data_IF_206548665569
#
_entry.id   IF_206548665569
#
_cell.length_a   1.000
_cell.length_b   1.000
_cell.length_c   1.000
_cell.angle_alpha   90.00
_cell.angle_beta   90.00
_cell.angle_gamma   90.00
#
_symmetry.space_group_name_H-M   'P 1'
#
loop_
_entity.id
_entity.type
_entity.pdbx_description
1 polymer ?
#
# COMPACT_ATOMS: atom_id res chain seq x y z
N UNK A 1 2.91 -65.99 -25.17
CA UNK A 1 2.06 -64.93 -23.81
C UNK A 1 2.60 -64.28 -23.41
N UNK A 2 2.71 -63.16 -23.74
CA UNK A 2 2.89 -61.63 -23.73
C UNK A 2 1.76 -60.72 -22.90
N UNK A 3 1.87 -60.27 -21.71
CA UNK A 3 1.02 -59.35 -20.71
C UNK A 3 1.44 -57.88 -20.90
N UNK A 4 0.62 -57.41 -21.48
CA UNK A 4 0.65 -55.64 -22.09
C UNK A 4 0.32 -55.05 -20.46
N UNK A 5 1.58 -54.15 -19.84
CA UNK A 5 0.83 -53.38 -18.91
C UNK A 5 0.63 -51.90 -19.50
N UNK A 6 -0.90 -51.85 -19.51
CA UNK A 6 -1.24 -50.37 -19.72
C UNK A 6 -0.69 -49.28 -18.41
N UNK A 7 0.24 -48.01 -19.14
CA UNK A 7 0.23 -46.99 -18.26
C UNK A 7 -0.44 -46.26 -17.96
N UNK A 8 -1.23 -46.38 -16.97
CA UNK A 8 -2.32 -45.01 -16.15
C UNK A 8 -1.40 -43.74 -16.86
N UNK A 9 -2.08 -42.91 -17.19
CA UNK A 9 -2.06 -41.22 -17.49
C UNK A 9 -2.23 -40.49 -16.30
N UNK A 10 -1.65 -39.64 -14.83
CA UNK A 10 -2.04 -38.96 -14.41
C UNK A 10 -2.34 -37.90 -14.89
N UNK A 11 -3.63 -37.83 -14.41
CA UNK A 11 -4.00 -36.29 -15.07
C UNK A 11 -3.81 -34.85 -13.45
N UNK A 12 -2.37 -34.31 -14.63
CA UNK A 12 -1.96 -32.76 -13.31
C UNK A 12 -3.67 -31.97 -13.61
N UNK A 13 -4.22 -31.62 -11.96
CA UNK A 13 -5.07 -30.74 -11.89
C UNK A 13 -4.19 -29.31 -12.94
N UNK A 14 -4.31 -28.47 -13.74
CA UNK A 14 -3.81 -27.26 -13.77
C UNK A 14 -4.71 -26.06 -12.79
N UNK A 15 -3.82 -25.67 -12.24
CA UNK A 15 -4.19 -24.71 -11.13
C UNK A 15 -4.32 -23.28 -12.04
N UNK A 16 -5.40 -23.13 -12.25
CA UNK A 16 -5.51 -21.97 -12.99
C UNK A 16 -5.43 -20.78 -12.03
N UNK A 17 -4.29 -20.33 -12.22
CA UNK A 17 -4.56 -18.72 -11.25
C UNK A 17 -5.47 -17.49 -11.90
N UNK A 18 -6.57 -17.73 -11.52
CA UNK A 18 -8.02 -16.87 -11.96
C UNK A 18 -7.40 -15.45 -11.05
N UNK A 19 -6.72 -14.91 -11.30
CA UNK A 19 -6.60 -13.68 -10.55
C UNK A 19 -6.78 -12.42 -11.75
N UNK A 20 -8.55 -12.51 -11.60
CA UNK A 20 -9.02 -11.49 -12.54
C UNK A 20 -10.16 -10.97 -11.44
N UNK A 21 -9.71 -10.18 -10.91
CA UNK A 21 -10.43 -9.53 -10.27
C UNK A 21 -10.71 -7.72 -10.71
N UNK A 22 -12.22 -7.77 -11.08
CA UNK A 22 -12.29 -6.57 -12.27
C UNK A 22 -12.23 -5.08 -11.38
N UNK A 23 -10.73 -4.66 -11.70
CA UNK A 23 -10.78 -2.98 -11.62
C UNK A 23 -11.58 -2.06 -11.13
N UNK A 24 -12.54 -2.24 -12.30
CA UNK A 24 -13.67 -1.42 -12.10
C UNK A 24 -14.39 -1.27 -10.61
N UNK A 25 -14.48 -2.55 -10.10
CA UNK A 25 -15.47 -2.68 -8.77
C UNK A 25 -14.43 -2.00 -7.74
N UNK A 26 -13.01 -1.33 -7.82
CA UNK A 26 -12.63 -0.80 -6.74
C UNK A 26 -12.55 0.64 -6.80
N UNK A 27 -12.98 1.15 -7.87
CA UNK A 27 -12.87 2.91 -8.36
C UNK A 27 -14.29 3.12 -8.72
N UNK A 28 -15.51 2.33 -8.58
CA UNK A 28 -16.76 2.44 -8.96
C UNK A 28 -17.56 2.55 -7.62
N UNK A 29 -18.45 3.60 -7.21
CA UNK A 29 -19.42 3.59 -6.36
C UNK A 29 -20.69 2.58 -6.71
N UNK A 30 -20.71 1.91 -7.34
CA UNK A 30 -22.04 1.45 -8.10
C UNK A 30 -20.90 -0.21 -7.84
N UNK A 31 -19.57 -0.67 -7.74
CA UNK A 31 -19.08 -1.80 -7.47
C UNK A 31 -18.72 -1.86 -6.17
N UNK A 32 -18.88 -0.96 -5.20
CA UNK A 32 -19.04 -0.81 -3.94
C UNK A 32 -20.44 -1.56 -3.13
N UNK A 33 -21.01 -1.03 -3.92
CA UNK A 33 -22.73 -1.04 -3.37
C UNK A 33 -23.19 -3.03 -3.92
N UNK A 34 -23.02 -3.49 -5.14
CA UNK A 34 -22.73 -5.05 -5.32
C UNK A 34 -21.76 -5.84 -4.97
N UNK A 35 -21.26 -5.54 -3.92
CA UNK A 35 -20.45 -6.90 -3.23
C UNK A 35 -19.95 -7.80 -4.04
N UNK A 36 -18.97 -7.19 -5.17
CA UNK A 36 -18.34 -7.93 -5.75
C UNK A 36 -16.70 -7.99 -5.86
N UNK A 37 -16.36 -7.91 -4.71
CA UNK A 37 -14.60 -8.27 -4.78
C UNK A 37 -13.49 -6.91 -5.06
N UNK A 38 -13.58 -6.23 -4.21
CA UNK A 38 -12.76 -5.26 -4.59
C UNK A 38 -12.85 -3.42 -3.79
N UNK A 39 -13.50 -3.65 -2.84
CA UNK A 39 -13.67 -2.58 -1.83
C UNK A 39 -12.94 -2.67 -1.12
N UNK A 40 -12.47 -1.56 -0.15
CA UNK A 40 -11.52 -1.52 0.47
C UNK A 40 -11.92 -2.58 1.93
N UNK A 41 -11.08 -3.78 1.99
CA UNK A 41 -11.24 -4.68 2.88
C UNK A 41 -10.96 -4.27 4.14
N UNK A 42 -11.66 -3.75 4.64
CA UNK A 42 -11.95 -3.24 6.13
C UNK A 42 -11.67 -4.80 6.89
N UNK A 43 -10.83 -5.25 7.43
CA UNK A 43 -10.78 -6.06 8.39
C UNK A 43 -11.54 -6.62 9.88
N UNK A 44 -12.24 -7.39 9.46
CA UNK A 44 -13.48 -7.83 10.92
C UNK A 44 -13.11 -7.99 11.81
N UNK A 45 -13.78 -7.19 12.72
CA UNK A 45 -13.19 -7.16 14.52
C UNK A 45 -12.61 -8.59 15.02
N UNK A 46 -13.43 -10.17 14.34
CA UNK A 46 -13.07 -11.40 14.17
C UNK A 46 -11.28 -11.37 14.08
N UNK A 47 -11.17 -11.23 12.86
CA UNK A 47 -9.80 -10.68 11.73
C UNK A 47 -8.72 -10.10 12.48
N UNK A 48 -9.09 -8.95 13.11
CA UNK A 48 -8.53 -8.16 14.15
C UNK A 48 -8.20 -8.69 15.15
N UNK A 49 -8.67 -9.21 15.72
CA UNK A 49 -9.24 -10.23 17.06
C UNK A 49 -8.00 -11.46 16.92
N UNK A 50 -8.16 -12.28 15.83
CA UNK A 50 -7.39 -13.16 15.64
C UNK A 50 -5.91 -13.05 15.57
N UNK A 51 -5.41 -11.91 14.49
CA UNK A 51 -4.10 -11.24 14.60
C UNK A 51 -3.93 -10.78 15.59
N UNK A 52 -3.91 -10.10 16.60
CA UNK A 52 -3.85 -9.71 18.29
C UNK A 52 -3.84 -11.22 18.87
N UNK A 53 -4.07 -12.41 18.68
CA UNK A 53 -3.98 -13.10 19.53
C UNK A 53 -3.24 -13.99 19.11
N UNK A 54 -2.39 -14.14 17.75
CA UNK A 54 -1.36 -14.54 17.24
C UNK A 54 -0.22 -13.42 17.51
N UNK A 55 0.03 -12.68 17.92
CA UNK A 55 1.04 -11.70 18.81
C UNK A 55 1.72 -12.83 19.50
N UNK A 56 3.32 -12.36 19.89
CA UNK A 56 3.99 -13.14 20.99
C UNK A 56 3.51 -12.44 21.85
N UNK A 57 3.48 -13.00 23.37
CA UNK A 57 3.69 -12.21 24.40
C UNK A 57 4.65 -11.11 24.81
N UNK A 58 5.80 -11.55 24.31
CA UNK A 58 7.21 -10.52 23.66
C UNK A 58 7.18 -10.41 23.14
N UNK A 59 7.06 -9.15 21.93
CA UNK A 59 7.56 -8.66 20.78
C UNK A 59 8.85 -8.49 20.88
N UNK A 60 9.77 -9.17 21.15
CA UNK A 60 11.19 -9.01 20.83
C UNK A 60 11.39 -8.68 19.34
N UNK A 61 12.80 -7.70 19.21
CA UNK A 61 13.48 -7.15 17.86
C UNK A 61 13.72 -7.91 16.46
N UNK A 62 13.77 -9.22 16.83
CA UNK A 62 14.16 -10.26 16.46
C UNK A 62 12.95 -10.94 15.54
N UNK A 63 12.26 -11.18 16.18
CA UNK A 63 10.70 -11.03 15.41
C UNK A 63 10.41 -10.00 14.41
N UNK A 64 10.18 -8.44 15.43
CA UNK A 64 9.61 -7.50 14.66
C UNK A 64 10.17 -7.14 13.04
N UNK A 65 11.24 -7.28 13.81
CA UNK A 65 12.43 -6.46 12.29
C UNK A 65 12.39 -7.20 11.37
N UNK A 66 12.33 -8.13 10.79
CA UNK A 66 11.53 -8.48 9.17
C UNK A 66 9.91 -8.40 8.75
N UNK A 67 9.16 -7.33 9.56
CA UNK A 67 7.84 -7.48 9.97
C UNK A 67 7.79 -5.86 9.44
N UNK A 68 8.60 -4.89 9.85
CA UNK A 68 8.75 -3.84 9.74
C UNK A 68 8.29 -2.98 8.50
N UNK A 69 7.34 -1.99 8.53
CA UNK A 69 7.16 -1.34 7.18
C UNK A 69 7.03 -0.36 7.70
N UNK A 70 7.60 0.92 6.81
CA UNK A 70 6.80 2.69 6.75
C UNK A 70 6.15 2.75 6.07
N UNK A 71 5.27 3.75 7.20
CA UNK A 71 3.26 3.65 7.06
C UNK A 71 3.24 5.06 6.64
N UNK A 72 2.60 5.64 6.32
CA UNK A 72 2.26 6.86 6.06
C UNK A 72 1.09 7.02 7.43
N UNK A 73 0.81 7.73 8.00
CA UNK A 73 0.18 8.18 9.13
C UNK A 73 -0.95 9.79 8.57
N UNK A 74 -1.59 9.08 9.41
CA UNK A 74 -2.31 10.82 9.47
C UNK A 74 -2.42 11.86 10.41
N UNK A 75 -2.77 13.29 10.43
CA UNK A 75 -2.02 14.44 11.37
C UNK A 75 -2.99 13.81 12.38
N UNK A 76 -1.85 14.12 13.59
CA UNK A 76 -2.28 13.85 14.51
C UNK A 76 -2.51 12.13 15.33
N UNK A 77 -2.39 10.92 14.55
CA UNK A 77 -1.73 10.02 15.05
C UNK A 77 -0.81 9.89 16.12
N UNK A 78 -0.09 10.74 17.01
CA UNK A 78 1.33 10.54 17.24
C UNK A 78 1.61 9.89 18.86
N UNK A 79 0.23 8.90 19.04
CA UNK A 79 0.74 8.49 20.13
C UNK A 79 -0.41 7.13 19.99
N UNK A 80 -0.24 6.10 20.73
CA UNK A 80 -0.94 5.04 20.98
C UNK A 80 -1.21 4.75 22.72
N UNK A 81 -2.45 5.05 23.31
CA UNK A 81 -2.53 4.91 24.54
C UNK A 81 -1.91 6.25 25.57
N UNK A 82 -1.17 6.72 24.60
CA UNK A 82 -0.26 7.94 25.52
C UNK A 82 0.86 7.55 25.08
N UNK A 83 1.79 6.51 24.47
CA UNK A 83 3.27 6.15 23.93
C UNK A 83 3.08 6.34 22.72
N UNK A 84 3.96 7.38 23.04
CA UNK A 84 4.71 8.24 21.13
C UNK A 84 5.08 7.33 20.16
N UNK A 85 4.28 7.34 18.75
CA UNK A 85 4.83 6.68 17.85
C UNK A 85 6.28 6.72 17.58
N UNK A 86 7.32 5.83 17.20
CA UNK A 86 8.40 6.10 16.53
C UNK A 86 8.30 6.73 15.08
N UNK A 87 8.96 8.36 14.64
CA UNK A 87 8.93 8.21 13.40
C UNK A 87 10.33 8.70 12.76
N UNK A 88 10.30 8.87 11.55
CA UNK A 88 11.27 9.34 10.74
C UNK A 88 10.84 10.07 10.04
N UNK A 89 11.90 11.03 9.03
CA UNK A 89 11.74 11.95 7.82
C UNK A 89 12.32 10.90 7.14
N UNK A 90 11.99 10.56 5.39
CA UNK A 90 12.10 10.68 4.51
C UNK A 90 12.97 11.68 3.75
N UNK A 91 13.07 11.03 2.74
CA UNK A 91 14.01 11.90 1.98
C UNK A 91 13.48 12.72 0.90
N UNK A 92 12.09 12.75 1.33
CA UNK A 92 10.74 13.42 0.37
C UNK A 92 10.32 14.54 1.64
N UNK A 93 11.49 14.73 2.82
CA UNK A 93 10.32 15.38 3.72
C UNK A 93 9.29 15.53 4.92
N UNK A 94 8.84 14.16 4.59
CA UNK A 94 7.80 13.57 4.78
C UNK A 94 8.26 12.44 6.36
N UNK A 95 7.22 12.90 7.27
CA UNK A 95 7.53 12.15 8.33
C UNK A 95 6.56 10.94 8.01
N UNK A 96 7.18 10.07 8.22
CA UNK A 96 6.49 8.52 8.67
C UNK A 96 6.76 7.77 9.85
N UNK A 97 5.43 6.93 10.12
CA UNK A 97 5.62 6.06 11.39
C UNK A 97 6.08 4.81 10.87
N UNK A 98 6.48 3.80 11.36
CA UNK A 98 6.63 2.44 11.57
C UNK A 98 5.98 0.95 12.21
N UNK A 99 5.26 0.56 11.10
CA UNK A 99 4.07 -0.66 12.02
C UNK A 99 5.20 -1.92 11.44
N UNK A 100 4.53 -3.13 12.62
CA UNK A 100 4.91 -4.15 12.25
C UNK A 100 3.63 -4.84 11.76
N UNK A 101 3.85 -5.44 10.49
CA UNK A 101 2.82 -6.10 9.71
C UNK A 101 2.08 -7.21 10.29
N UNK A 102 1.01 -7.60 10.86
CA UNK A 102 0.46 -8.98 11.90
C UNK A 102 -0.77 -9.41 10.58
N UNK A 103 -0.45 -9.83 9.30
CA UNK A 103 -1.74 -9.61 8.51
C UNK A 103 -3.15 -10.34 9.46
N UNK A 104 -4.24 -8.94 9.15
CA UNK A 104 -4.25 -8.28 8.30
C UNK A 104 -4.11 -6.78 8.86
N UNK A 105 -3.43 -6.86 9.87
CA UNK A 105 -3.21 -5.70 10.29
C UNK A 105 -2.00 -4.60 10.68
N UNK A 106 -1.84 -3.41 11.27
CA UNK A 106 -0.68 -3.35 11.41
C UNK A 106 -0.06 -3.01 12.95
N UNK A 107 0.62 -3.26 13.52
CA UNK A 107 0.52 -2.99 14.83
C UNK A 107 1.83 -1.73 15.00
N UNK A 108 1.39 -0.37 15.42
CA UNK A 108 2.12 0.71 15.53
C UNK A 108 3.54 0.66 16.65
N UNK A 109 4.98 0.83 16.22
CA UNK A 109 6.04 1.11 16.69
C UNK A 109 5.64 2.12 17.58
N UNK A 110 5.85 2.09 19.16
CA UNK A 110 6.29 3.34 19.86
C UNK A 110 7.64 3.40 20.45
N UNK A 111 7.59 4.36 21.27
CA UNK A 111 8.86 4.75 21.63
C UNK A 111 9.09 3.80 23.13
N UNK A 112 8.13 3.21 23.70
CA UNK A 112 8.54 2.11 24.90
C UNK A 112 9.11 0.76 24.34
N UNK A 113 8.49 0.29 22.83
CA UNK A 113 9.01 -0.53 22.07
C UNK A 113 10.22 -0.60 21.41
N UNK A 114 10.53 0.70 20.95
CA UNK A 114 11.66 0.96 20.89
C UNK A 114 12.80 0.66 21.88
N UNK A 115 12.72 1.45 22.83
CA UNK A 115 13.64 1.31 24.62
C UNK A 115 13.71 -0.10 24.70
N UNK A 116 12.33 -1.18 24.55
CA UNK A 116 12.51 -2.11 24.89
C UNK A 116 13.15 -3.42 23.97
N UNK A 117 13.54 -2.72 22.83
CA UNK A 117 14.04 -3.44 21.60
C UNK A 117 15.75 -3.18 21.25
N UNK A 118 16.10 -2.13 22.65
CA UNK A 118 17.23 -1.14 22.61
C UNK A 118 17.39 -0.69 21.44
N UNK A 119 16.50 -0.92 19.99
CA UNK A 119 17.08 -0.54 18.86
C UNK A 119 16.46 1.16 18.69
N UNK A 120 17.47 1.90 17.58
CA UNK A 120 17.58 3.30 17.74
C UNK A 120 16.67 3.15 16.95
N UNK A 121 15.99 4.67 16.05
CA UNK A 121 14.92 4.90 14.99
C UNK A 121 15.54 4.48 13.80
N UNK A 122 17.19 4.56 13.29
CA UNK A 122 17.54 4.32 12.41
C UNK A 122 17.75 3.03 12.20
N UNK A 123 17.70 2.01 12.92
CA UNK A 123 18.18 0.89 13.29
C UNK A 123 16.60 0.11 12.68
N UNK A 124 15.23 1.04 13.30
CA UNK A 124 14.30 0.39 12.64
C UNK A 124 13.63 1.06 11.72
N UNK A 125 14.19 1.94 11.13
CA UNK A 125 14.18 3.00 9.97
C UNK A 125 14.70 1.73 8.65
N UNK A 126 15.77 1.91 9.09
CA UNK A 126 16.63 0.86 7.88
C UNK A 126 16.22 -0.89 8.24
N UNK A 127 15.86 -1.46 9.08
CA UNK A 127 14.93 -2.82 8.97
C UNK A 127 13.88 -2.09 8.26
N UNK A 128 12.79 -1.43 8.25
CA UNK A 128 11.80 -0.76 7.45
C UNK A 128 11.69 -0.90 5.99
N UNK A 129 12.20 0.18 5.67
CA UNK A 129 13.02 0.43 4.48
C UNK A 129 13.64 -0.38 3.61
N UNK A 130 14.61 -1.57 3.97
CA UNK A 130 15.10 -2.55 3.30
C UNK A 130 13.64 -3.54 3.30
N UNK A 131 12.98 -3.60 4.00
CA UNK A 131 12.10 -4.80 3.79
C UNK A 131 10.85 -4.15 2.63
N UNK A 132 10.71 -2.77 2.75
CA UNK A 132 9.85 -1.59 1.69
C UNK A 132 10.75 -2.10 0.24
N UNK A 133 12.06 -2.12 0.01
CA UNK A 133 13.13 -2.19 -1.12
C UNK A 133 12.28 -3.75 -1.61
N UNK A 134 12.85 -4.45 -0.45
CA UNK A 134 12.55 -5.81 -1.16
C UNK A 134 10.89 -6.33 -1.70
N UNK A 135 9.84 -5.44 -0.84
CA UNK A 135 8.38 -5.72 -1.07
C UNK A 135 8.47 -5.70 -2.46
N UNK A 136 9.04 -4.00 -2.78
CA UNK A 136 8.67 -3.02 -4.04
C UNK A 136 9.32 -3.74 -5.31
N UNK A 137 10.78 -4.49 -5.10
CA UNK A 137 11.41 -5.00 -6.19
C UNK A 137 10.58 -6.21 -6.32
N UNK A 138 9.41 -6.84 -5.98
CA UNK A 138 8.43 -8.40 -6.25
C UNK A 138 7.48 -7.52 -7.41
N UNK A 139 7.39 -5.67 -7.26
CA UNK A 139 5.71 -5.44 -8.36
C UNK A 139 6.48 -5.02 -9.54
N UNK A 140 5.56 -5.15 -10.38
CA UNK A 140 5.54 -4.56 -11.69
C UNK A 140 4.27 -4.09 -12.09
N UNK A 141 4.46 -4.32 -13.52
CA UNK A 141 2.99 -3.32 -14.07
C UNK A 141 2.00 -4.61 -14.02
N UNK A 142 2.52 -5.99 -14.23
CA UNK A 142 1.42 -7.16 -13.93
C UNK A 142 0.60 -7.10 -12.80
N UNK A 143 0.87 -6.06 -11.63
CA UNK A 143 0.12 -5.94 -10.49
C UNK A 143 -1.08 -5.03 -10.22
N UNK A 144 -0.58 -4.03 -11.25
CA UNK A 144 -1.71 -2.71 -11.16
C UNK A 144 -2.76 -2.96 -11.91
N UNK A 145 -3.67 -2.57 -11.18
CA UNK A 145 -5.50 -2.41 -11.79
C UNK A 145 -5.38 -0.92 -12.52
N UNK A 146 -6.51 -1.30 -13.77
CA UNK A 146 -6.64 -0.34 -14.53
C UNK A 146 -8.05 -0.02 -14.51
N UNK A 147 -8.77 1.46 -14.67
CA UNK A 147 -9.94 1.82 -14.47
C UNK A 147 -9.75 3.35 -15.28
N UNK A 148 -10.90 3.49 -15.55
CA UNK A 148 -11.62 4.80 -16.19
C UNK A 148 -12.51 5.40 -15.46
N UNK A 149 -12.27 6.91 -14.93
CA UNK A 149 -13.29 6.94 -14.61
C UNK A 149 -13.01 9.24 -14.83
N UNK A 150 -14.53 9.65 -14.84
CA UNK A 150 -14.43 10.85 -15.39
C UNK A 150 -13.84 10.84 -17.38
N UNK A 151 -13.18 9.95 -17.67
CA UNK A 151 -12.74 9.68 -18.92
C UNK A 151 -10.82 9.58 -18.62
N UNK A 152 -10.61 9.57 -17.38
CA UNK A 152 -8.95 9.72 -17.27
C UNK A 152 -8.83 8.21 -17.05
N UNK A 153 -7.46 7.88 -17.28
CA UNK A 153 -7.29 6.74 -16.87
C UNK A 153 -6.48 6.61 -15.94
N UNK A 154 -7.24 5.68 -14.57
CA UNK A 154 -6.35 5.51 -13.53
C UNK A 154 -5.33 4.33 -13.43
N UNK A 155 -4.31 4.33 -13.37
CA UNK A 155 -3.60 2.87 -12.62
C UNK A 155 -3.80 3.00 -10.94
N UNK A 156 -3.87 1.82 -10.84
CA UNK A 156 -4.12 1.45 -9.29
C UNK A 156 -3.51 0.04 -9.18
N UNK A 157 -2.27 0.77 -7.84
CA UNK A 157 -1.67 -0.79 -6.94
C UNK A 157 -2.70 -0.70 -5.67
N UNK A 158 -3.28 -1.72 -5.33
CA UNK A 158 -3.84 -2.10 -4.42
C UNK A 158 -3.08 -3.44 -3.68
N UNK A 159 -2.78 -3.28 -2.47
CA UNK A 159 -2.26 -4.61 -1.40
C UNK A 159 -3.37 -4.84 -0.32
N UNK A 160 -3.21 -6.15 -0.20
CA UNK A 160 -4.39 -6.29 1.07
C UNK A 160 -3.53 -6.14 2.15
N UNK A 161 -2.01 -6.19 2.32
CA UNK A 161 -1.50 -6.08 3.42
C UNK A 161 -1.39 -4.63 3.98
N UNK A 162 -2.25 -3.69 3.30
CA UNK A 162 -1.90 -2.51 4.12
C UNK A 162 -1.18 -1.46 3.81
N UNK A 163 -0.03 -1.48 2.66
CA UNK A 163 1.37 -0.88 2.61
C UNK A 163 1.41 -0.20 1.19
N UNK A 164 0.23 -0.56 0.27
CA UNK A 164 0.42 0.20 -0.89
C UNK A 164 0.59 1.03 -1.20
N UNK A 165 0.47 2.00 -0.76
CA UNK A 165 0.49 3.99 -0.54
C UNK A 165 2.54 3.86 -0.03
N UNK A 166 2.41 3.72 0.86
CA UNK A 166 4.27 3.17 0.70
C UNK A 166 4.70 2.72 0.09
N UNK A 167 4.68 2.22 -1.19
CA UNK A 167 5.58 1.94 -2.18
C UNK A 167 5.90 2.96 -2.84
N UNK A 168 5.45 4.36 -2.66
CA UNK A 168 6.39 5.60 -3.13
C UNK A 168 7.29 6.16 -2.76
N UNK A 169 7.66 5.63 -1.11
CA UNK A 169 9.20 5.42 -0.72
C UNK A 169 9.96 5.13 -0.91
N UNK A 170 9.90 3.39 -1.98
CA UNK A 170 10.88 3.01 -2.25
C UNK A 170 11.84 4.05 -3.48
N UNK A 171 11.25 5.01 -3.69
CA UNK A 171 11.96 5.91 -4.64
C UNK A 171 12.07 5.56 -6.07
N UNK A 172 12.46 6.11 -6.81
CA UNK A 172 12.10 6.68 -8.23
C UNK A 172 12.09 5.14 -9.43
N UNK A 173 12.89 4.57 -8.97
CA UNK A 173 13.10 3.34 -9.85
C UNK A 173 12.37 2.16 -9.55
N UNK A 174 11.69 2.11 -8.29
CA UNK A 174 10.14 1.46 -7.92
C UNK A 174 9.49 1.58 -8.47
N UNK A 175 9.16 3.09 -8.58
CA UNK A 175 8.11 3.37 -9.14
C UNK A 175 8.14 3.49 -10.69
N UNK A 176 9.40 3.96 -11.11
CA UNK A 176 9.24 3.92 -12.82
C UNK A 176 8.78 2.74 -13.12
N UNK A 177 9.26 1.18 -12.72
CA UNK A 177 9.60 0.01 -12.28
C UNK A 177 8.01 -0.65 -12.59
N UNK A 178 7.14 -0.17 -12.14
CA UNK A 178 5.78 -0.26 -11.38
C UNK A 178 5.06 -0.31 -12.19
N UNK A 179 4.94 1.24 -12.59
CA UNK A 179 4.20 2.16 -13.68
C UNK A 179 4.40 2.73 -14.66
N UNK A 180 5.79 3.03 -15.39
CA UNK A 180 6.09 3.37 -16.18
C UNK A 180 6.86 4.65 -15.68
N UNK A 181 7.70 4.92 -16.64
CA UNK A 181 8.87 6.21 -16.74
C UNK A 181 8.25 7.35 -17.20
N UNK A 182 7.06 7.34 -17.39
CA UNK A 182 6.15 8.93 -17.92
C UNK A 182 6.15 9.99 -16.77
N UNK A 183 6.12 10.85 -17.12
CA UNK A 183 5.59 11.72 -15.84
C UNK A 183 4.21 11.58 -15.57
N UNK A 184 3.91 11.54 -13.95
CA UNK A 184 2.63 11.12 -13.41
C UNK A 184 2.48 12.13 -12.28
N UNK A 185 0.98 11.77 -11.66
CA UNK A 185 1.09 12.30 -10.53
C UNK A 185 0.64 11.33 -10.11
N UNK A 186 0.52 11.04 -8.61
CA UNK A 186 0.63 9.62 -7.54
C UNK A 186 -0.35 10.51 -6.36
N UNK A 187 -1.67 10.00 -6.23
CA UNK A 187 -2.39 9.85 -4.81
C UNK A 187 -2.23 8.51 -3.93
N UNK A 188 -2.66 8.99 -2.48
CA UNK A 188 -2.71 7.77 -1.86
C UNK A 188 -3.57 8.09 -0.88
N UNK A 189 -5.17 7.61 -1.20
CA UNK A 189 -6.16 7.73 -0.49
C UNK A 189 -6.33 7.10 0.73
N UNK A 190 -5.83 5.97 0.98
CA UNK A 190 -5.87 5.12 1.68
C UNK A 190 -4.50 4.38 1.81
N UNK A 191 -4.22 3.52 2.88
CA UNK A 191 -2.56 2.73 3.47
C UNK A 191 -2.86 1.51 1.98
N UNK A 192 -3.58 1.15 1.94
CA UNK A 192 -3.77 0.02 0.46
C UNK A 192 -4.02 0.53 -0.89
N UNK A 193 -3.87 1.90 -0.76
CA UNK A 193 -4.04 2.41 -2.56
C UNK A 193 -2.74 3.00 -2.74
N UNK A 194 -2.38 2.76 -4.25
CA UNK A 194 -1.48 3.87 -4.64
C UNK A 194 -2.16 4.01 -5.76
N UNK A 195 -2.23 5.33 -6.50
CA UNK A 195 -3.29 5.37 -7.61
C UNK A 195 -2.20 6.62 -8.32
N UNK A 196 -2.01 6.33 -9.53
CA UNK A 196 -1.07 7.17 -10.59
C UNK A 196 -2.13 7.60 -11.79
N UNK A 197 -2.23 8.69 -12.09
CA UNK A 197 -2.62 9.78 -13.29
C UNK A 197 -1.76 10.06 -13.95
N UNK A 198 -2.09 10.44 -15.18
CA UNK A 198 -1.07 10.58 -16.78
C UNK A 198 -1.20 12.28 -15.99
N UNK A 199 0.13 12.87 -16.30
CA UNK A 199 0.55 14.21 -15.67
C UNK A 199 -0.51 15.50 -16.30
N UNK A 200 -0.92 14.74 -17.71
CA UNK A 200 -2.33 15.99 -18.19
C UNK A 200 -3.00 15.79 -17.43
N UNK A 201 -3.62 15.29 -16.65
CA UNK A 201 -4.84 14.92 -15.66
C UNK A 201 -5.27 16.02 -15.41
N UNK A 202 -6.54 17.01 -15.45
CA UNK A 202 -6.65 18.10 -14.52
C UNK A 202 -6.92 17.81 -13.05
N UNK A 203 -5.97 19.09 -12.44
CA UNK A 203 -5.76 18.52 -11.23
C UNK A 203 -7.29 18.50 -10.11
N UNK A 204 -8.14 19.02 -11.03
CA UNK A 204 -9.95 18.82 -10.53
C UNK A 204 -10.37 17.62 -10.16
N UNK A 205 -9.75 16.94 -11.25
CA UNK A 205 -10.36 15.57 -11.80
C UNK A 205 -9.85 14.54 -10.67
N UNK A 206 -8.00 14.77 -10.79
CA UNK A 206 -7.54 14.13 -9.47
C UNK A 206 -7.74 13.95 -8.04
N UNK A 207 -7.75 15.67 -7.79
CA UNK A 207 -9.05 15.69 -6.58
C UNK A 207 -10.63 14.98 -6.17
N UNK A 208 -10.97 15.20 -7.26
CA UNK A 208 -12.22 14.98 -6.89
C UNK A 208 -12.62 13.09 -6.99
N UNK A 209 -11.21 12.57 -7.93
CA UNK A 209 -11.05 10.92 -7.59
C UNK A 209 -10.94 10.73 -6.01
N UNK A 210 -9.46 11.10 -5.90
CA UNK A 210 -8.81 10.80 -4.68
C UNK A 210 -10.08 11.19 -3.33
N UNK A 211 -10.44 12.66 -3.47
CA UNK A 211 -11.33 12.52 -2.50
C UNK A 211 -12.89 11.81 -2.25
N UNK A 212 -13.24 11.09 -3.18
CA UNK A 212 -14.08 10.29 -3.06
C UNK A 212 -13.43 8.91 -2.89
N UNK A 213 -12.46 8.72 -3.27
CA UNK A 213 -11.87 6.99 -2.41
C UNK A 213 -11.54 7.67 -0.61
N UNK A 214 -11.08 8.51 -0.41
CA UNK A 214 -10.92 9.12 0.84
C UNK A 214 -12.32 8.97 1.83
N UNK A 215 -12.99 9.63 1.54
CA UNK A 215 -14.65 9.49 2.22
C UNK A 215 -15.23 7.91 2.28
N UNK A 216 -14.22 6.86 1.19
CA UNK A 216 -14.74 5.45 1.88
C UNK A 216 -13.67 4.74 2.57
N UNK A 217 -13.21 5.10 2.72
CA UNK A 217 -12.04 4.86 3.98
C UNK A 217 -12.34 4.96 4.92
N UNK A 218 -12.49 4.41 6.25
CA UNK A 218 -12.44 4.74 7.49
C UNK A 218 -11.15 5.87 7.97
N UNK A 219 -10.47 5.28 7.10
CA UNK A 219 -9.12 5.74 7.90
C UNK A 219 -8.16 6.47 6.75
N UNK A 220 -8.89 7.43 6.02
CA UNK A 220 -7.84 8.29 4.74
C UNK A 220 -6.89 9.12 4.98
N UNK A 221 -5.79 9.05 4.33
CA UNK A 221 -4.48 9.57 4.31
C UNK A 221 -4.48 11.15 4.46
N UNK A 222 -5.14 11.49 3.59
CA UNK A 222 -5.37 12.92 3.50
C UNK A 222 -3.82 13.44 3.05
N UNK A 223 -3.49 12.95 1.95
CA UNK A 223 -1.80 13.30 1.56
C UNK A 223 -1.79 14.30 0.92
N UNK A 224 -1.28 15.11 0.93
CA UNK A 224 -0.73 16.18 -1.11
C UNK A 224 -0.52 15.28 -2.14
N UNK A 225 -0.79 15.27 -3.58
CA UNK A 225 -0.39 14.42 -4.42
C UNK A 225 1.25 14.33 -4.27
N UNK A 226 1.75 13.10 -4.99
CA UNK A 226 3.01 13.17 -5.54
C UNK A 226 3.62 12.97 -6.97
N UNK A 227 4.16 14.24 -7.08
CA UNK A 227 4.48 14.46 -8.79
C UNK A 227 5.72 13.72 -9.28
N UNK A 228 5.53 12.64 -10.40
CA UNK A 228 7.10 12.02 -10.77
C UNK A 228 7.03 13.12 -12.35
N UNK A 229 8.02 13.99 -12.66
CA UNK A 229 8.77 14.80 -13.75
C UNK A 229 9.51 14.76 -14.10
N UNK A 230 10.37 14.17 -14.98
CA UNK A 230 11.86 14.15 -15.53
C UNK A 230 12.51 13.32 -14.68
N UNK A 231 11.75 12.04 -14.13
CA UNK A 231 12.65 11.42 -13.35
C UNK A 231 13.20 11.69 -11.95
N UNK A 232 12.54 12.45 -11.30
CA UNK A 232 12.08 13.39 -10.35
C UNK A 232 11.08 12.98 -9.85
N UNK A 233 10.71 12.46 -8.36
CA UNK A 233 10.20 12.15 -7.63
C UNK A 233 9.82 13.40 -6.59
N UNK A 234 8.85 14.61 -6.42
CA UNK A 234 8.61 15.23 -5.41
C UNK A 234 7.60 15.69 -4.71
N UNK A 235 7.24 16.06 -3.81
CA UNK A 235 5.83 16.27 -2.62
C UNK A 235 5.56 17.87 -2.42
N UNK A 236 4.93 18.29 -4.07
CA UNK A 236 4.88 19.48 -3.69
C UNK A 236 2.93 19.68 -3.88
N UNK A 237 2.25 19.00 -3.65
CA UNK A 237 0.96 19.11 -3.99
C UNK A 237 0.49 19.43 -5.44
N UNK A 238 -0.66 19.74 -5.97
CA UNK A 238 -0.65 20.02 -7.47
C UNK A 238 -0.91 21.55 -7.04
N UNK A 239 -0.37 22.45 -8.47
CA UNK A 239 -0.40 23.51 -8.66
C UNK A 239 -2.13 24.05 -8.60
N UNK A 240 -2.92 25.09 -7.56
CA UNK A 240 -4.05 24.74 -7.70
C UNK A 240 -3.79 26.25 -9.28
N UNK A 241 -4.70 25.40 -9.62
CA UNK A 241 -4.60 26.29 -11.18
C UNK A 241 -5.47 27.48 -10.71
N UNK A 242 -4.89 28.45 -11.12
CA UNK A 242 -5.77 29.82 -10.89
C UNK A 242 -7.21 29.86 -11.57
N UNK A 243 -8.15 29.97 -10.93
CA UNK A 243 -9.44 30.24 -11.02
C UNK A 243 -9.27 31.17 -11.97
N UNK A 244 -9.88 31.47 -13.17
CA UNK A 244 -10.01 32.60 -14.03
C UNK A 244 -11.48 32.80 -14.27
#
# INVERSE_FOLDING_TARGET
MARTKQARRGKHPSRGSGVSGNAASILSREGLEHGAGGGVVVPTEREIRSALEELPEDLSWEWARPRLAPLFERPGSGSVNGDPRVHALTSLGIAVGFGIEVDPIFVAVTESMARRWEATVEQIRAAAFARLEAVSDALGPQHLQHAVQHGYLIRALGEPGGWASSVILAGVTAIERIFGPQDQVFTTPARNQLLSFDAQTPARAIGEITVGLEELDPHPLLLDPFVLHDGLLTWEGLAEEAID
#
